data_IF_638353518947
#
_entry.id   IF_638353518947
#
_cell.length_a   1.000
_cell.length_b   1.000
_cell.length_c   1.000
_cell.angle_alpha   90.00
_cell.angle_beta   90.00
_cell.angle_gamma   90.00
#
_symmetry.space_group_name_H-M   'P 1'
#
loop_
_entity.id
_entity.type
_entity.pdbx_description
1 polymer ?
#
# COMPACT_ATOMS: atom_id res chain seq x y z
N UNK A 1 -11.21 10.96 13.83
CA UNK A 1 -11.61 9.85 12.68
C UNK A 1 -11.10 10.20 11.53
N UNK A 2 -10.50 9.13 10.98
CA UNK A 2 -10.09 9.24 9.28
C UNK A 2 -11.80 9.05 8.55
N UNK A 3 -11.67 10.24 7.75
CA UNK A 3 -12.75 10.23 7.02
C UNK A 3 -12.49 9.28 5.51
N UNK A 4 -13.17 8.59 5.60
CA UNK A 4 -12.46 7.13 4.65
C UNK A 4 -13.78 7.47 3.41
N UNK A 5 -14.61 7.92 3.37
CA UNK A 5 -15.73 8.90 1.97
C UNK A 5 -15.38 9.53 1.78
N UNK A 6 -13.75 10.16 1.60
CA UNK A 6 -13.88 11.39 0.85
C UNK A 6 -13.31 11.36 -0.79
N UNK A 7 -13.89 11.63 -1.34
CA UNK A 7 -14.13 12.15 -3.26
C UNK A 7 -12.53 11.51 -3.74
N UNK A 8 -11.67 11.76 -2.99
CA UNK A 8 -10.07 11.84 -2.88
C UNK A 8 -9.61 9.78 -2.96
N UNK A 9 -10.20 9.27 -2.13
CA UNK A 9 -9.82 7.95 -2.05
C UNK A 9 -9.82 7.08 -2.92
N UNK A 10 -11.04 7.47 -3.77
CA UNK A 10 -11.47 6.77 -4.96
C UNK A 10 -9.81 6.87 -6.08
N UNK A 11 -9.38 8.33 -6.46
CA UNK A 11 -8.51 9.04 -7.66
C UNK A 11 -7.34 7.90 -6.69
N UNK A 12 -6.92 7.66 -5.29
CA UNK A 12 -6.01 7.08 -4.87
C UNK A 12 -5.44 5.63 -5.33
N UNK A 13 -7.22 4.79 -4.84
CA UNK A 13 -6.86 3.81 -5.06
C UNK A 13 -7.13 3.11 -6.75
N UNK A 14 -7.27 4.21 -7.95
CA UNK A 14 -6.68 3.80 -9.35
C UNK A 14 -5.65 4.28 -9.87
N UNK A 15 -4.39 5.22 -8.24
CA UNK A 15 -3.06 5.51 -8.75
C UNK A 15 -2.81 4.30 -8.16
N UNK A 16 -2.77 3.36 -7.20
CA UNK A 16 -2.20 2.51 -6.72
C UNK A 16 -2.32 1.19 -7.19
N UNK A 17 -3.34 0.85 -8.29
CA UNK A 17 -3.20 0.02 -9.46
C UNK A 17 -2.90 0.48 -10.56
N UNK A 18 -2.15 1.60 -10.61
CA UNK A 18 -1.32 1.87 -11.95
C UNK A 18 0.19 1.96 -11.79
N UNK A 19 0.28 2.17 -10.79
CA UNK A 19 1.78 1.89 -9.65
C UNK A 19 2.10 0.80 -9.95
N UNK A 20 3.18 0.13 -10.42
CA UNK A 20 4.26 -0.93 -9.90
C UNK A 20 5.05 -0.60 -8.98
N UNK A 21 5.50 0.36 -8.17
CA UNK A 21 6.48 0.59 -7.32
C UNK A 21 5.87 -0.19 -6.02
N UNK A 22 6.23 -0.56 -5.54
CA UNK A 22 5.64 -1.08 -4.20
C UNK A 22 5.75 0.19 -2.50
N UNK A 23 6.88 0.70 -2.92
CA UNK A 23 7.32 1.69 -2.52
C UNK A 23 6.22 2.73 -2.79
N UNK A 24 5.62 3.44 -3.47
CA UNK A 24 5.15 4.20 -3.55
C UNK A 24 3.61 3.52 -3.58
N UNK A 25 3.14 2.66 -4.37
CA UNK A 25 2.10 2.13 -3.66
C UNK A 25 1.79 2.63 -2.14
N UNK A 26 2.70 2.23 -1.07
CA UNK A 26 2.53 2.01 0.60
C UNK A 26 2.93 3.41 0.81
N UNK A 27 3.42 4.59 0.02
CA UNK A 27 3.32 5.76 0.30
C UNK A 27 4.96 6.01 0.96
N UNK A 28 5.59 5.19 0.60
CA UNK A 28 6.99 4.99 1.29
C UNK A 28 8.07 5.80 0.42
N UNK A 29 9.31 6.19 1.10
CA UNK A 29 10.56 6.29 0.57
C UNK A 29 11.28 4.94 0.85
N UNK A 30 12.50 4.52 -0.31
CA UNK A 30 12.94 3.47 -0.55
C UNK A 30 14.47 3.35 0.69
N UNK A 31 14.54 4.36 1.37
CA UNK A 31 15.21 4.59 2.99
C UNK A 31 14.20 4.12 3.90
N UNK A 32 12.87 4.18 3.53
CA UNK A 32 11.87 3.09 4.47
C UNK A 32 12.44 2.41 5.62
N UNK A 33 12.70 2.26 6.48
CA UNK A 33 12.46 1.16 7.65
C UNK A 33 11.49 0.00 7.10
N UNK A 34 11.53 -1.23 7.67
CA UNK A 34 10.75 -1.98 7.90
C UNK A 34 9.12 -2.18 8.82
N UNK A 35 9.82 -1.64 9.90
CA UNK A 35 8.81 -0.67 11.14
C UNK A 35 7.89 0.19 9.89
N UNK A 36 8.57 1.23 9.17
CA UNK A 36 7.68 2.23 8.68
C UNK A 36 6.65 1.27 7.11
N UNK A 37 7.31 0.58 6.76
CA UNK A 37 6.40 -0.30 6.17
C UNK A 37 5.50 -1.61 6.72
N UNK A 38 5.27 -1.52 8.19
CA UNK A 38 4.68 -2.33 8.39
C UNK A 38 3.48 -0.87 9.21
N UNK A 39 3.74 0.34 9.48
CA UNK A 39 3.20 0.72 9.91
C UNK A 39 1.89 1.82 8.35
N UNK A 40 2.50 1.99 7.23
CA UNK A 40 2.04 2.06 6.55
C UNK A 40 0.71 1.69 6.00
N UNK A 41 1.12 0.48 5.73
CA UNK A 41 0.32 -0.89 5.67
C UNK A 41 -1.02 -0.97 6.42
N UNK A 42 -0.50 -1.27 7.51
CA UNK A 42 -1.85 -1.00 8.93
C UNK A 42 -2.60 0.06 8.39
N UNK A 43 -2.13 1.46 7.84
CA UNK A 43 -2.84 2.46 8.28
C UNK A 43 -3.44 2.68 6.28
N UNK A 44 -3.15 1.92 5.74
CA UNK A 44 -3.50 1.67 4.72
C UNK A 44 -4.41 0.36 3.92
N UNK A 45 -4.63 -0.39 5.11
CA UNK A 45 -5.59 -1.49 4.86
C UNK A 45 -6.54 -1.28 5.48
N UNK A 46 -6.92 0.29 6.67
CA UNK A 46 -8.02 1.04 7.34
C UNK A 46 -8.36 1.31 6.32
N UNK A 47 -7.73 2.36 5.23
CA UNK A 47 -8.46 2.91 4.23
C UNK A 47 -8.79 2.39 3.01
N UNK A 48 -8.60 1.78 2.42
CA UNK A 48 -8.93 0.74 1.51
C UNK A 48 -9.70 -0.63 1.73
N UNK A 49 -10.28 -0.64 3.31
CA UNK A 49 -10.58 -1.66 3.56
C UNK A 49 -12.01 -1.92 2.82
N UNK A 50 -12.11 -3.25 2.24
CA UNK A 50 -13.63 -3.12 0.91
C UNK A 50 -14.55 -3.27 1.91
N UNK A 51 -15.13 -3.10 3.56
CA UNK A 51 -16.82 -3.43 4.10
C UNK A 51 -16.51 -1.58 4.40
N UNK A 52 -15.82 -0.59 4.46
CA UNK A 52 -15.70 0.29 4.41
C UNK A 52 -15.78 0.91 3.53
N UNK A 53 -14.94 0.68 2.60
CA UNK A 53 -14.87 1.33 1.37
C UNK A 53 -15.29 0.71 -0.10
N UNK A 54 -16.34 0.50 -0.66
CA UNK A 54 -16.87 0.48 -1.81
C UNK A 54 -16.60 1.16 -3.04
N UNK A 55 -15.71 1.27 -2.70
CA UNK A 55 -14.94 2.41 -4.38
C UNK A 55 -14.44 1.13 -5.21
N UNK A 56 -14.59 1.35 -6.15
CA UNK A 56 -14.19 0.41 -7.57
C UNK A 56 -12.69 -0.06 -7.68
N UNK A 57 -12.44 -1.05 -7.30
CA UNK A 57 -10.86 -1.62 -7.41
C UNK A 57 -10.13 -1.32 -5.82
N UNK A 58 -11.20 -1.17 -5.03
CA UNK A 58 -10.63 -1.19 -4.04
C UNK A 58 -9.82 -2.64 -3.40
N UNK A 59 -10.56 -3.77 -3.63
CA UNK A 59 -9.93 -5.12 -3.71
C UNK A 59 -8.61 -5.27 -4.25
N UNK A 60 -8.74 -4.93 -5.45
CA UNK A 60 -7.66 -5.14 -6.08
C UNK A 60 -6.14 -4.09 -5.71
N UNK A 61 -6.36 -3.17 -4.94
CA UNK A 61 -5.41 -2.56 -4.46
C UNK A 61 -5.35 -2.75 -2.88
N UNK A 62 -5.82 -3.56 -2.32
CA UNK A 62 -5.73 -4.28 -1.09
C UNK A 62 -4.54 -5.71 -1.72
N UNK A 63 -4.94 -6.12 -2.43
CA UNK A 63 -3.96 -7.25 -2.63
C UNK A 63 -2.66 -6.53 -3.08
N UNK A 64 -2.75 -5.51 -3.64
CA UNK A 64 -1.50 -4.84 -4.40
C UNK A 64 -0.09 -4.47 -2.80
N UNK A 65 -0.86 -3.99 -1.96
CA UNK A 65 -0.74 -3.50 -0.95
C UNK A 65 0.22 -4.45 0.38
N UNK A 66 -1.07 -5.45 0.00
CA UNK A 66 -0.31 -6.47 0.94
C UNK A 66 0.53 -7.76 0.38
N UNK A 67 0.82 -7.62 -1.11
CA UNK A 67 2.19 -8.01 -2.01
C UNK A 67 3.28 -7.54 -1.69
N UNK A 68 3.15 -6.16 -2.13
CA UNK A 68 4.50 -4.57 -1.69
C UNK A 68 4.85 -5.01 -0.19
N UNK A 69 3.92 -5.33 0.99
CA UNK A 69 3.97 -5.23 2.01
C UNK A 69 4.88 -6.52 2.61
N UNK A 70 4.43 -8.07 1.35
CA UNK A 70 5.04 -8.93 1.99
C UNK A 70 6.41 -9.11 1.35
N UNK A 71 7.02 -8.27 0.21
CA UNK A 71 8.14 -8.23 -0.36
C UNK A 71 9.01 -7.17 0.53
N UNK A 72 8.62 -6.01 0.81
CA UNK A 72 8.83 -4.81 1.95
C UNK A 72 9.04 -5.37 3.73
N UNK A 73 8.27 -5.95 3.47
CA UNK A 73 8.53 -6.66 5.27
C UNK A 73 9.70 -7.83 5.62
N UNK A 74 10.25 -8.15 4.60
CA UNK A 74 10.69 -9.37 4.56
C UNK A 74 12.00 -8.85 4.43
N UNK A 75 13.10 -8.33 5.19
CA UNK A 75 14.77 -7.87 4.95
C UNK A 75 15.34 -8.81 3.68
N UNK A 76 15.07 -10.27 3.64
CA UNK A 76 15.42 -11.06 3.13
C UNK A 76 15.23 -10.61 1.04
N UNK A 77 13.98 -10.57 1.02
CA UNK A 77 13.29 -10.39 -0.17
C UNK A 77 13.65 -9.47 -0.72
N UNK A 78 13.68 -8.10 0.65
CA UNK A 78 13.41 -6.56 0.22
C UNK A 78 15.81 -6.60 -0.34
N UNK A 79 16.53 -7.16 0.11
CA UNK A 79 17.87 -7.11 0.01
C UNK A 79 17.69 -7.99 -1.68
N UNK A 80 16.96 -8.99 -1.86
CA UNK A 80 16.92 -9.41 -3.17
C UNK A 80 16.32 -8.85 -4.66
N UNK A 81 15.30 -7.85 -3.73
CA UNK A 81 14.19 -7.03 -4.64
C UNK A 81 15.76 -5.49 -5.16
N UNK A 82 16.19 -4.89 -4.44
CA UNK A 82 17.37 -3.99 -4.64
C UNK A 82 18.45 -4.64 -4.55
N UNK A 83 18.33 -4.87 -6.58
CA UNK A 83 20.20 -5.27 -7.03
C UNK A 83 20.86 -4.19 -6.39
N UNK A 84 22.33 -5.01 -5.81
CA UNK A 84 23.22 -3.76 -5.22
C UNK A 84 23.66 -2.43 -6.21
#
# INVERSE_FOLDING_TARGET
MVDVISPRTCCMIRQVTRSKDYYEILGLEKTCSVEDVKKAYWKLSLKVHPDKNKAPGADEAFKIVSRAFKCLSDGELRRQYEPN
#
